data_IF_149987776393
#
_entry.id   IF_149987776393
#
_cell.length_a   1.000
_cell.length_b   1.000
_cell.length_c   1.000
_cell.angle_alpha   90.00
_cell.angle_beta   90.00
_cell.angle_gamma   90.00
#
_symmetry.space_group_name_H-M   'P 1'
#
loop_
_entity.id
_entity.type
_entity.pdbx_description
1 polymer ?
#
# COMPACT_ATOMS: atom_id res chain seq x y z
N UNK A 1 3.86 23.92 23.49
CA UNK A 1 3.56 23.33 22.97
C UNK A 1 4.03 21.88 22.11
N UNK A 2 3.60 20.84 22.68
CA UNK A 2 4.14 19.57 21.75
C UNK A 2 3.85 19.60 20.16
N UNK A 3 4.65 19.79 19.78
CA UNK A 3 4.88 19.34 18.46
C UNK A 3 5.19 17.83 18.14
N UNK A 4 4.27 17.27 17.55
CA UNK A 4 4.14 16.25 17.10
C UNK A 4 5.04 16.30 15.97
N UNK A 5 6.39 15.66 16.52
CA UNK A 5 7.63 15.71 15.24
C UNK A 5 7.70 13.99 15.28
N UNK A 6 7.63 13.18 14.63
CA UNK A 6 8.15 11.54 14.54
C UNK A 6 8.42 10.71 15.77
N UNK A 7 8.43 11.16 16.76
CA UNK A 7 9.50 10.84 18.07
C UNK A 7 9.04 9.66 18.45
N UNK A 8 8.35 8.16 17.89
CA UNK A 8 8.28 7.38 18.37
C UNK A 8 8.55 6.33 17.00
N UNK A 9 9.37 6.38 16.37
CA UNK A 9 9.42 4.88 15.74
C UNK A 9 10.57 3.72 16.19
N UNK A 10 10.00 2.74 16.38
CA UNK A 10 10.83 1.47 17.09
C UNK A 10 11.76 1.03 16.25
N UNK A 11 12.93 0.68 16.71
CA UNK A 11 13.96 0.74 16.31
C UNK A 11 14.24 -1.31 16.20
N UNK A 12 14.55 -1.51 14.85
CA UNK A 12 15.09 -3.13 14.70
C UNK A 12 16.18 -3.11 14.09
N UNK A 13 17.08 -3.19 14.48
CA UNK A 13 18.72 -3.40 14.43
C UNK A 13 19.22 -4.75 13.49
N UNK A 14 19.12 -4.51 11.86
CA UNK A 14 20.40 -5.66 11.49
C UNK A 14 21.27 -4.90 10.13
N UNK A 15 22.07 -5.78 9.81
CA UNK A 15 23.60 -5.08 9.16
C UNK A 15 23.40 -4.19 7.47
N UNK A 16 24.37 -3.42 7.90
CA UNK A 16 24.81 -2.38 6.89
C UNK A 16 25.11 -3.21 5.05
N UNK A 17 24.79 -2.83 4.05
CA UNK A 17 25.17 -3.03 2.52
C UNK A 17 25.04 -1.55 1.56
N UNK A 18 25.89 -1.44 0.75
CA UNK A 18 25.54 0.01 0.52
C UNK A 18 25.75 -0.34 -1.20
N UNK A 19 24.12 -0.21 -1.40
CA UNK A 19 23.65 0.27 -2.58
C UNK A 19 22.90 2.03 -2.70
N UNK A 20 24.16 2.11 -3.78
CA UNK A 20 23.57 3.79 -4.59
C UNK A 20 22.86 3.77 -5.70
N UNK A 21 21.63 4.37 -5.79
CA UNK A 21 20.81 3.93 -6.55
C UNK A 21 20.41 5.55 -6.73
N UNK A 22 20.06 6.12 -8.31
CA UNK A 22 19.94 7.93 -8.43
C UNK A 22 18.64 8.34 -7.96
N UNK A 23 18.61 9.35 -7.31
CA UNK A 23 18.24 11.10 -8.14
C UNK A 23 18.45 11.91 -7.18
N UNK A 24 18.38 11.70 -5.45
CA UNK A 24 19.34 12.65 -5.31
C UNK A 24 20.51 12.28 -4.02
N UNK A 25 21.07 14.10 -4.13
CA UNK A 25 22.57 13.84 -3.80
C UNK A 25 22.03 14.02 -2.15
N UNK A 26 22.18 12.65 -1.56
CA UNK A 26 22.05 12.92 0.15
C UNK A 26 23.45 13.09 1.14
N UNK A 27 24.60 13.47 0.40
CA UNK A 27 25.76 13.48 0.72
C UNK A 27 26.51 15.00 0.57
N UNK A 28 25.33 15.79 -0.16
CA UNK A 28 25.52 17.21 -0.98
C UNK A 28 25.72 18.45 0.47
N UNK A 29 26.61 18.57 0.11
CA UNK A 29 27.58 19.64 1.84
C UNK A 29 27.18 21.11 1.54
N UNK A 30 25.70 21.01 0.11
CA UNK A 30 25.58 22.63 -0.18
C UNK A 30 24.52 23.27 0.99
N UNK A 31 24.90 24.14 1.50
CA UNK A 31 24.13 24.60 2.27
C UNK A 31 23.25 25.32 1.97
N UNK A 32 21.70 25.21 2.69
CA UNK A 32 20.70 25.86 2.23
C UNK A 32 20.27 26.93 3.35
N UNK A 33 20.33 26.70 4.81
CA UNK A 33 20.14 27.75 5.90
C UNK A 33 21.29 27.15 6.47
N UNK A 34 21.35 28.41 7.40
CA UNK A 34 22.24 28.60 8.89
C UNK A 34 21.63 29.45 10.28
N UNK A 35 21.68 28.56 10.81
CA UNK A 35 20.73 29.11 12.07
C UNK A 35 21.86 28.68 13.19
N UNK A 36 22.31 29.64 13.98
CA UNK A 36 23.29 29.59 15.19
C UNK A 36 24.02 28.63 15.33
N UNK A 37 24.97 28.16 14.20
CA UNK A 37 25.83 27.91 14.43
C UNK A 37 25.61 26.32 13.75
N UNK A 38 24.35 25.66 13.13
CA UNK A 38 24.24 24.80 12.50
C UNK A 38 23.58 24.92 11.37
N UNK A 39 24.20 24.28 10.51
CA UNK A 39 23.96 24.32 8.64
C UNK A 39 22.89 22.85 8.36
N UNK A 40 22.37 23.81 7.80
CA UNK A 40 21.33 22.96 7.16
C UNK A 40 21.54 22.63 5.44
N UNK A 41 21.92 21.67 4.97
CA UNK A 41 22.21 21.22 3.91
C UNK A 41 21.23 20.78 2.71
N UNK A 42 21.58 20.81 1.63
CA UNK A 42 20.57 19.78 0.49
C UNK A 42 20.39 18.47 1.07
N UNK A 43 21.92 17.54 1.47
CA UNK A 43 21.85 16.72 1.59
C UNK A 43 20.99 16.09 2.34
N UNK A 44 20.61 17.08 3.66
CA UNK A 44 19.49 16.85 4.89
C UNK A 44 18.12 16.76 4.06
N UNK A 45 18.00 18.29 3.33
CA UNK A 45 16.76 17.82 2.66
C UNK A 45 16.62 16.22 1.47
N UNK A 46 17.16 16.06 0.75
CA UNK A 46 17.34 14.70 -0.10
C UNK A 46 17.08 14.15 0.89
N UNK A 47 17.13 14.05 1.91
CA UNK A 47 17.30 12.41 2.91
C UNK A 47 15.27 12.83 3.57
N UNK A 48 15.25 13.88 4.13
CA UNK A 48 14.15 14.04 4.40
C UNK A 48 12.79 14.04 3.18
N UNK A 49 13.40 14.07 1.69
CA UNK A 49 12.36 14.36 0.14
C UNK A 49 12.39 12.60 0.26
N UNK A 50 13.37 11.65 0.37
CA UNK A 50 13.15 10.46 0.02
C UNK A 50 12.17 9.98 1.13
N UNK A 51 12.38 10.22 2.09
CA UNK A 51 11.42 9.57 3.51
C UNK A 51 9.42 9.54 2.90
N UNK A 52 9.76 10.78 2.47
CA UNK A 52 8.06 11.88 2.05
C UNK A 52 7.90 11.02 0.86
N UNK A 53 8.60 11.20 0.13
CA UNK A 53 8.19 10.42 -1.08
C UNK A 53 8.03 8.64 -0.87
N UNK A 54 8.60 8.06 -0.17
CA UNK A 54 8.36 6.91 0.02
C UNK A 54 6.96 6.61 0.82
N UNK A 55 6.91 7.77 1.41
CA UNK A 55 5.54 7.09 2.45
C UNK A 55 4.05 7.60 1.46
N UNK A 56 4.49 8.43 0.57
CA UNK A 56 3.35 9.31 -0.25
C UNK A 56 3.56 7.90 -1.73
N UNK A 57 4.33 7.38 -1.77
CA UNK A 57 4.79 6.00 -3.25
C UNK A 57 4.80 7.34 -4.88
N UNK A 58 4.78 8.62 -4.54
CA UNK A 58 4.71 9.07 -5.23
C UNK A 58 5.80 10.51 -5.29
N UNK A 59 6.48 11.12 -6.50
CA UNK A 59 7.68 11.72 -6.64
C UNK A 59 7.04 13.37 -6.29
N UNK A 60 7.53 14.03 -5.06
CA UNK A 60 7.01 15.55 -5.06
C UNK A 60 7.37 16.40 -6.08
N UNK A 61 6.71 17.31 -6.85
CA UNK A 61 6.49 18.50 -7.65
C UNK A 61 7.66 19.47 -7.04
N UNK A 62 8.27 20.33 -7.90
CA UNK A 62 9.09 21.51 -7.77
C UNK A 62 8.30 22.27 -6.93
N UNK A 63 6.86 22.68 -6.79
CA UNK A 63 6.23 23.64 -5.99
C UNK A 63 6.09 22.90 -4.43
N UNK A 64 5.81 21.72 -4.45
CA UNK A 64 5.57 20.79 -3.44
C UNK A 64 6.70 20.84 -2.37
N UNK A 65 8.51 20.57 -3.63
CA UNK A 65 9.75 20.92 -2.52
C UNK A 65 9.98 22.16 -1.82
N UNK A 66 8.89 23.14 -2.72
CA UNK A 66 9.35 24.49 -2.19
C UNK A 66 8.52 24.90 -0.82
N UNK A 67 7.67 24.27 -0.74
CA UNK A 67 7.10 24.56 -0.07
C UNK A 67 7.55 23.72 1.42
N UNK A 68 7.63 22.31 1.19
CA UNK A 68 8.63 21.39 1.97
C UNK A 68 9.75 22.36 2.81
N UNK A 69 10.70 23.17 2.08
CA UNK A 69 11.74 23.88 2.19
C UNK A 69 11.87 24.74 3.36
N UNK A 70 10.39 25.17 3.01
CA UNK A 70 9.85 26.65 3.83
C UNK A 70 9.59 26.40 4.81
N UNK A 71 8.69 25.07 5.35
CA UNK A 71 8.25 24.48 6.36
C UNK A 71 9.58 23.66 7.37
N UNK A 72 10.56 23.70 5.81
CA UNK A 72 11.71 22.86 7.08
C UNK A 72 12.23 24.17 7.47
N UNK A 73 12.72 25.38 6.69
CA UNK A 73 13.10 26.19 7.09
C UNK A 73 12.66 27.48 8.61
N UNK A 74 11.53 27.14 8.64
CA UNK A 74 10.50 27.19 9.86
C UNK A 74 11.03 26.51 11.06
N UNK A 75 11.02 25.20 10.83
CA UNK A 75 11.24 24.52 12.04
C UNK A 75 12.46 24.74 12.75
N UNK A 76 13.86 24.77 11.61
CA UNK A 76 15.04 24.69 11.32
C UNK A 76 15.59 26.03 12.26
N UNK A 77 14.79 27.30 12.21
CA UNK A 77 14.91 28.55 12.88
C UNK A 77 14.89 28.36 14.64
N UNK A 78 13.82 27.28 14.90
CA UNK A 78 13.47 27.00 16.16
C UNK A 78 14.20 26.46 16.93
N UNK A 79 14.86 25.31 16.64
CA UNK A 79 15.47 24.31 16.79
C UNK A 79 16.31 23.33 16.02
N UNK A 80 17.74 23.52 15.82
CA UNK A 80 18.57 23.45 14.72
C UNK A 80 19.46 22.33 14.97
N UNK A 81 19.34 21.93 16.06
CA UNK A 81 19.99 21.04 16.22
C UNK A 81 19.56 19.25 16.46
N UNK A 82 17.76 19.66 17.57
CA UNK A 82 17.02 18.75 17.13
C UNK A 82 16.49 18.25 15.79
N UNK A 83 16.48 19.22 14.86
CA UNK A 83 15.98 19.41 13.37
C UNK A 83 17.24 18.19 12.61
N UNK A 84 18.59 18.48 12.83
CA UNK A 84 19.47 17.41 12.60
C UNK A 84 19.45 15.67 12.85
N UNK A 85 19.38 16.14 14.35
CA UNK A 85 19.05 14.60 15.03
C UNK A 85 18.15 13.60 14.41
N UNK A 86 16.92 14.60 14.32
CA UNK A 86 15.93 13.92 13.58
C UNK A 86 15.45 13.14 12.10
N UNK A 87 16.23 14.20 11.43
CA UNK A 87 17.09 13.56 9.83
C UNK A 87 17.51 12.49 10.03
N UNK A 88 18.85 12.42 10.66
CA UNK A 88 20.25 11.43 10.74
C UNK A 88 19.20 9.98 11.10
N UNK A 89 18.03 10.18 11.98
CA UNK A 89 16.88 9.37 12.62
C UNK A 89 16.44 8.23 11.44
N UNK A 90 15.82 9.32 10.47
CA UNK A 90 14.83 8.90 9.33
C UNK A 90 15.63 8.33 9.06
N UNK A 91 16.82 8.89 7.91
CA UNK A 91 17.82 8.35 7.15
C UNK A 91 18.46 6.81 7.76
N UNK A 92 18.81 6.74 8.66
CA UNK A 92 19.05 5.41 9.41
C UNK A 92 18.19 4.58 9.54
N UNK A 93 17.00 4.98 9.58
CA UNK A 93 15.52 4.01 9.32
C UNK A 93 15.61 3.65 7.85
N UNK A 94 15.64 4.77 7.07
CA UNK A 94 15.39 4.63 5.80
C UNK A 94 16.66 3.45 5.16
N UNK A 95 17.79 3.66 5.85
CA UNK A 95 18.61 2.83 5.34
C UNK A 95 18.45 1.38 5.54
N UNK A 96 17.94 0.69 6.82
CA UNK A 96 17.32 -0.37 7.15
C UNK A 96 16.65 -0.81 6.48
N UNK A 97 15.76 -0.26 5.85
CA UNK A 97 14.08 -0.26 5.07
C UNK A 97 14.89 -0.39 3.76
N UNK A 98 16.01 0.10 3.53
CA UNK A 98 16.33 -0.42 2.35
C UNK A 98 16.91 -1.32 1.80
N UNK A 99 17.31 -2.88 3.02
CA UNK A 99 18.36 -4.02 3.00
C UNK A 99 16.89 -4.91 3.26
N UNK A 100 15.75 -4.24 3.01
CA UNK A 100 14.69 -5.05 2.86
C UNK A 100 14.49 -5.74 1.35
N UNK A 101 14.24 -6.94 1.11
CA UNK A 101 14.00 -7.50 0.01
C UNK A 101 12.55 -7.97 -0.26
N UNK A 102 11.78 -8.62 0.57
CA UNK A 102 10.55 -8.92 0.79
C UNK A 102 9.40 -7.45 0.95
N UNK A 103 8.89 -7.88 -0.61
CA UNK A 103 7.89 -6.30 -1.14
C UNK A 103 6.83 -6.44 0.25
N UNK A 104 6.32 -7.79 0.36
CA UNK A 104 5.17 -7.31 1.60
C UNK A 104 5.73 -6.65 2.73
N UNK A 105 6.67 -7.25 3.38
CA UNK A 105 7.63 -6.46 4.18
C UNK A 105 7.56 -4.60 3.95
N UNK A 106 8.01 -4.32 3.13
CA UNK A 106 8.09 -3.11 2.76
C UNK A 106 7.19 -2.08 2.68
N UNK A 107 5.25 -3.11 1.82
CA UNK A 107 4.44 -2.66 2.17
C UNK A 107 4.12 -2.52 3.69
N UNK A 108 3.76 -3.54 4.51
CA UNK A 108 3.74 -3.31 5.69
C UNK A 108 4.51 -2.60 6.36
N UNK A 109 5.61 -2.25 6.15
CA UNK A 109 6.45 -1.16 7.27
C UNK A 109 5.99 0.76 6.74
N UNK A 110 5.47 0.44 5.40
CA UNK A 110 5.02 1.27 4.88
C UNK A 110 3.63 1.89 5.61
N UNK A 111 2.89 0.55 5.58
CA UNK A 111 1.26 1.04 6.09
C UNK A 111 1.44 1.23 7.62
N UNK A 112 2.77 1.05 8.53
CA UNK A 112 2.39 1.55 9.32
C UNK A 112 3.05 2.77 10.06
N UNK A 113 3.56 3.49 8.81
CA UNK A 113 4.25 4.62 9.33
C UNK A 113 3.31 5.31 8.61
N UNK A 114 2.16 5.06 7.63
CA UNK A 114 1.33 5.94 7.20
C UNK A 114 0.07 5.88 8.77
N UNK A 115 0.04 4.77 8.78
CA UNK A 115 -0.92 4.98 10.52
C UNK A 115 -0.33 5.36 11.64
N UNK A 116 0.64 5.92 11.80
CA UNK A 116 1.55 6.84 12.80
C UNK A 116 1.15 8.35 12.23
N UNK A 117 1.10 8.37 11.53
CA UNK A 117 1.25 9.74 10.87
C UNK A 117 -0.18 10.45 11.18
N UNK A 118 -1.15 9.59 10.14
CA UNK A 118 -2.70 9.37 10.40
C UNK A 118 -3.05 9.48 11.65
N UNK A 119 -2.79 8.78 12.52
CA UNK A 119 -3.08 9.13 13.66
C UNK A 119 -3.15 10.32 14.56
N UNK A 120 -1.43 10.49 14.61
CA UNK A 120 -0.54 11.52 15.26
C UNK A 120 -1.50 12.62 14.32
N UNK A 121 -1.94 12.76 13.11
CA UNK A 121 -3.15 13.74 12.65
C UNK A 121 -4.41 14.28 13.23
N UNK A 122 -4.81 13.01 13.86
CA UNK A 122 -6.54 13.19 14.61
C UNK A 122 -6.16 14.29 15.64
N UNK A 123 -5.10 14.33 16.12
CA UNK A 123 -4.78 15.38 17.22
C UNK A 123 -4.93 16.69 17.10
N UNK A 124 -4.39 17.07 15.72
CA UNK A 124 -4.16 18.17 15.29
C UNK A 124 -5.23 19.43 14.75
N UNK A 125 -6.54 18.50 15.19
CA UNK A 125 -7.38 19.58 14.95
C UNK A 125 -7.72 21.01 15.37
N UNK A 126 -8.00 22.23 14.07
CA UNK A 126 -7.83 23.59 14.67
C UNK A 126 -6.49 24.21 14.66
N UNK A 127 -5.48 23.20 14.39
CA UNK A 127 -4.26 23.93 13.72
C UNK A 127 -3.83 22.75 12.43
N UNK A 128 -2.73 24.50 12.27
CA UNK A 128 -2.04 24.60 10.85
C UNK A 128 -1.30 22.93 10.53
N UNK A 129 -2.24 21.95 9.67
CA UNK A 129 -1.46 20.70 9.20
C UNK A 129 0.30 20.80 8.78
N UNK A 130 0.89 20.14 9.45
CA UNK A 130 2.06 19.72 8.94
C UNK A 130 2.24 19.34 7.40
N UNK A 131 3.32 19.79 6.71
CA UNK A 131 3.39 19.86 4.87
C UNK A 131 3.35 18.58 4.84
N UNK A 132 3.95 17.04 5.19
CA UNK A 132 3.62 16.02 4.97
C UNK A 132 2.24 15.31 5.19
N UNK A 133 1.50 15.64 6.35
CA UNK A 133 0.19 15.79 6.77
C UNK A 133 -0.99 16.11 5.62
N UNK A 134 -0.70 17.37 4.89
CA UNK A 134 -1.53 17.88 3.95
C UNK A 134 -1.15 17.16 2.40
N UNK A 135 0.07 16.14 2.39
CA UNK A 135 0.83 15.46 1.11
C UNK A 135 -0.02 14.21 1.16
N UNK A 136 -0.06 13.48 2.68
CA UNK A 136 -0.76 12.85 2.64
C UNK A 136 -2.11 12.52 2.28
N UNK A 137 -2.57 13.42 2.69
CA UNK A 137 -4.47 13.64 2.57
C UNK A 137 -4.18 13.82 1.13
N UNK A 138 -3.98 14.13 0.45
CA UNK A 138 -3.15 14.93 -1.40
C UNK A 138 -3.27 13.22 -1.96
N UNK A 139 -2.41 12.34 -1.78
CA UNK A 139 -1.69 11.42 -2.34
C UNK A 139 -1.71 10.00 -1.71
N UNK A 140 -2.04 9.61 -0.61
CA UNK A 140 -2.31 8.59 0.31
C UNK A 140 -3.34 8.61 1.12
N UNK A 141 -4.74 9.20 1.00
CA UNK A 141 -6.06 9.14 1.53
C UNK A 141 -5.98 7.97 2.30
N UNK A 142 -6.57 7.93 3.66
CA UNK A 142 -6.74 6.53 4.19
C UNK A 142 -8.22 6.03 4.32
N UNK A 143 -8.26 5.50 3.52
CA UNK A 143 -9.97 4.18 3.69
C UNK A 143 -10.75 3.87 5.00
N UNK A 144 -9.38 3.30 5.54
CA UNK A 144 -9.39 2.60 6.26
C UNK A 144 -8.35 2.24 7.42
N UNK A 145 -8.67 2.06 9.11
CA UNK A 145 -7.37 2.36 9.61
C UNK A 145 -7.59 1.38 10.66
N UNK A 146 -6.87 0.11 11.14
CA UNK A 146 -6.76 -0.49 12.38
C UNK A 146 -5.64 -0.14 13.21
N UNK A 147 -5.75 0.45 13.93
CA UNK A 147 -4.79 0.99 15.38
C UNK A 147 -4.31 -0.12 16.40
N UNK A 148 -4.84 -0.61 16.23
CA UNK A 148 -3.86 -2.12 17.04
C UNK A 148 -3.19 -2.70 16.23
N UNK A 149 -2.89 -3.08 15.29
CA UNK A 149 -2.71 -3.81 13.90
C UNK A 149 -1.18 -2.37 13.42
N UNK A 150 -1.91 -1.35 13.87
CA UNK A 150 -1.45 -0.40 12.78
C UNK A 150 -1.40 0.04 11.17
N UNK A 151 -2.59 -0.73 10.74
CA UNK A 151 -2.91 -0.89 9.44
C UNK A 151 -3.60 0.59 9.31
N UNK A 152 -3.05 0.85 7.70
CA UNK A 152 -3.60 2.16 7.24
C UNK A 152 -3.89 1.52 5.62
N UNK A 153 -5.65 1.25 5.56
CA UNK A 153 -5.56 0.69 3.93
C UNK A 153 -5.90 1.77 3.11
N UNK A 154 -4.83 2.65 2.25
CA UNK A 154 -5.35 3.68 1.63
C UNK A 154 -5.93 3.73 0.46
N UNK A 155 -6.14 4.69 -0.31
CA UNK A 155 -6.96 4.67 -1.87
C UNK A 155 -5.65 4.10 -2.90
N UNK A 156 -4.22 4.18 -2.45
CA UNK A 156 -3.65 3.63 -3.72
C UNK A 156 -4.01 2.28 -3.81
N UNK A 157 -3.60 2.04 -2.31
CA UNK A 157 -3.81 0.05 -1.95
C UNK A 157 -5.15 -0.27 -2.72
N UNK A 158 -5.85 0.88 -2.33
CA UNK A 158 -7.23 0.38 -3.22
C UNK A 158 -7.49 -0.12 -4.68
N UNK A 159 -6.54 0.95 -5.24
CA UNK A 159 -6.50 1.08 -6.60
C UNK A 159 -5.68 -0.16 -7.13
N UNK A 160 -4.11 -0.13 -6.74
CA UNK A 160 -3.46 -1.56 -6.91
C UNK A 160 -4.27 -3.00 -6.59
N UNK A 161 -4.65 -2.65 -5.66
CA UNK A 161 -5.73 -3.72 -5.61
C UNK A 161 -7.14 -4.16 -6.93
N UNK A 162 -7.00 -3.36 -7.65
CA UNK A 162 -7.82 -3.96 -8.67
C UNK A 162 -7.15 -3.73 -9.90
N UNK A 163 -5.82 -2.95 -9.92
CA UNK A 163 -5.02 -3.38 -11.54
C UNK A 163 -4.57 -4.46 -11.10
N UNK A 164 -4.25 -5.00 -9.81
CA UNK A 164 -3.77 -6.35 -9.38
C UNK A 164 -5.12 -7.99 -10.16
N UNK A 165 -6.16 -7.19 -9.95
CA UNK A 165 -7.09 -7.87 -10.60
C UNK A 165 -7.13 -7.90 -11.90
N UNK A 166 -7.11 -6.70 -12.44
CA UNK A 166 -7.26 -6.62 -13.91
C UNK A 166 -5.92 -7.15 -14.83
N UNK A 167 -5.09 -6.96 -13.92
CA UNK A 167 -3.64 -7.55 -14.80
C UNK A 167 -3.41 -9.29 -14.70
N UNK A 168 -3.77 -10.10 -13.15
CA UNK A 168 -3.82 -11.09 -13.66
C UNK A 168 -4.94 -11.69 -14.44
N UNK A 169 -6.56 -11.36 -14.57
CA UNK A 169 -7.06 -11.54 -15.87
C UNK A 169 -6.66 -11.32 -16.80
N UNK A 170 -5.79 -10.47 -17.49
CA UNK A 170 -5.27 -10.44 -18.71
C UNK A 170 -4.23 -11.52 -18.52
N UNK A 171 -3.96 -11.70 -17.94
CA UNK A 171 -2.80 -12.89 -17.82
C UNK A 171 -3.47 -14.37 -18.01
N UNK A 172 -4.76 -14.67 -17.76
CA UNK A 172 -5.22 -15.16 -17.95
C UNK A 172 -6.21 -15.82 -19.21
N UNK A 173 -5.80 -14.34 -20.40
CA UNK A 173 -6.39 -14.12 -21.55
C UNK A 173 -7.88 -13.68 -21.55
N UNK A 174 -8.14 -13.07 -19.83
CA UNK A 174 -9.62 -12.24 -19.85
C UNK A 174 -9.51 -11.12 -20.01
N UNK A 175 -10.04 -10.25 -20.66
CA UNK A 175 -10.39 -8.86 -20.87
C UNK A 175 -11.60 -8.14 -19.79
N UNK A 176 -10.84 -8.04 -18.21
CA UNK A 176 -11.29 -7.78 -17.52
C UNK A 176 -11.39 -6.14 -17.18
N UNK A 177 -12.61 -5.62 -17.59
CA UNK A 177 -12.50 -4.43 -17.25
C UNK A 177 -13.52 -3.68 -16.05
N UNK A 178 -13.40 -2.65 -15.26
CA UNK A 178 -14.41 -2.58 -14.24
C UNK A 178 -14.79 -1.00 -14.17
N UNK A 179 -15.78 -1.48 -14.20
CA UNK A 179 -16.71 -0.31 -14.38
C UNK A 179 -16.91 1.01 -13.26
N UNK A 180 -17.04 2.36 -13.15
CA UNK A 180 -16.68 2.87 -12.23
C UNK A 180 -17.30 2.68 -11.27
N UNK A 181 -18.63 2.03 -11.43
CA UNK A 181 -19.99 2.29 -10.25
C UNK A 181 -19.56 1.22 -9.44
N UNK A 182 -18.75 0.09 -10.31
CA UNK A 182 -18.24 -1.21 -9.55
C UNK A 182 -17.02 -1.23 -8.40
N UNK A 183 -16.15 0.06 -9.58
CA UNK A 183 -14.83 0.34 -8.46
C UNK A 183 -15.39 1.07 -7.13
N UNK A 184 -16.39 1.64 -7.01
CA UNK A 184 -17.09 2.59 -5.66
C UNK A 184 -17.99 1.33 -4.81
N UNK A 185 -18.13 0.64 -5.54
CA UNK A 185 -18.88 -0.87 -5.02
C UNK A 185 -17.66 -2.13 -4.37
N UNK A 186 -17.29 -1.60 -5.12
CA UNK A 186 -15.53 -2.86 -4.01
C UNK A 186 -14.88 -1.78 -3.57
N UNK A 187 -14.93 -0.91 -3.66
CA UNK A 187 -14.04 0.07 -2.44
C UNK A 187 -15.10 0.26 -1.05
N UNK A 188 -16.23 0.89 -1.16
CA UNK A 188 -16.88 0.32 -0.12
C UNK A 188 -17.42 -0.55 0.67
N UNK A 189 -17.39 -1.54 0.24
CA UNK A 189 -17.16 -2.92 0.84
C UNK A 189 -16.09 -3.46 1.18
N UNK A 190 -14.72 -3.22 0.70
CA UNK A 190 -13.47 -3.33 1.58
C UNK A 190 -13.48 -2.45 2.52
N UNK A 191 -13.64 -1.33 2.82
CA UNK A 191 -13.82 -0.58 3.97
C UNK A 191 -14.63 -0.88 4.82
N UNK A 192 -16.21 -1.57 4.99
CA UNK A 192 -16.82 -1.84 5.53
C UNK A 192 -16.03 -3.44 6.43
N UNK A 193 -16.04 -4.15 5.43
CA UNK A 193 -15.50 -5.40 5.71
C UNK A 193 -13.90 -4.89 6.89
N UNK A 194 -13.21 -3.74 6.09
CA UNK A 194 -11.61 -4.00 6.78
C UNK A 194 -11.39 -4.49 8.11
N UNK A 195 -12.56 -3.94 9.28
CA UNK A 195 -12.47 -4.33 10.39
C UNK A 195 -12.81 -5.26 10.59
N UNK A 196 -13.32 -6.11 10.07
CA UNK A 196 -13.94 -7.99 10.16
C UNK A 196 -12.72 -8.41 9.74
N UNK A 197 -11.94 -8.32 8.74
CA UNK A 197 -10.83 -8.89 7.96
C UNK A 197 -9.90 -9.71 8.90
N UNK A 198 -9.11 -10.81 8.78
CA UNK A 198 -7.88 -11.24 9.52
C UNK A 198 -6.85 -9.96 8.97
N UNK A 199 -6.33 -10.65 10.41
CA UNK A 199 -5.14 -9.64 10.57
C UNK A 199 -4.21 -9.57 9.45
N UNK A 200 -3.92 -10.48 8.44
CA UNK A 200 -3.50 -11.07 7.25
C UNK A 200 -3.78 -10.74 6.41
N UNK A 201 -4.98 -10.49 6.17
CA UNK A 201 -5.58 -9.90 4.85
C UNK A 201 -5.98 -8.54 5.00
N UNK A 202 -6.00 -7.97 6.06
CA UNK A 202 -5.28 -6.90 6.07
C UNK A 202 -3.93 -6.03 5.93
N UNK A 203 -3.24 -6.76 6.44
CA UNK A 203 -1.56 -6.53 5.58
C UNK A 203 -1.74 -6.44 4.12
N UNK A 204 -2.11 -7.90 4.08
CA UNK A 204 -2.32 -7.87 2.27
C UNK A 204 -2.76 -6.83 1.77
N UNK A 205 -4.00 -6.35 2.07
CA UNK A 205 -4.45 -5.24 1.45
C UNK A 205 -4.16 -3.93 1.55
N UNK A 206 -2.79 -3.71 2.69
CA UNK A 206 -2.42 -2.37 2.97
C UNK A 206 -0.74 -2.52 2.64
N UNK A 207 -0.93 -3.48 1.62
CA UNK A 207 0.45 -3.54 0.73
C UNK A 207 0.22 -3.60 -0.49
N UNK A 208 -0.96 -3.66 -1.17
CA UNK A 208 -1.44 -3.55 -2.04
C UNK A 208 -0.74 -2.75 -3.51
N UNK A 209 -0.81 -1.58 -2.60
CA UNK A 209 0.21 -0.62 -3.78
C UNK A 209 1.77 -0.85 -4.12
N UNK A 210 2.33 -1.19 -2.75
CA UNK A 210 3.93 -1.96 -3.06
C UNK A 210 3.81 -3.08 -3.90
N UNK A 211 2.95 -4.21 -3.01
CA UNK A 211 2.95 -5.22 -4.57
C UNK A 211 2.98 -4.81 -5.86
N UNK A 212 1.94 -4.31 -6.67
CA UNK A 212 1.63 -3.94 -7.62
C UNK A 212 2.33 -3.35 -8.63
N UNK A 213 3.35 -2.08 -7.88
CA UNK A 213 3.80 -1.26 -8.13
C UNK A 213 5.30 -2.58 -8.82
N UNK A 214 5.74 -3.17 -7.64
CA UNK A 214 6.52 -4.46 -8.15
C UNK A 214 6.53 -4.84 -8.95
N UNK A 215 5.30 -5.61 -9.13
CA UNK A 215 5.16 -7.01 -9.83
C UNK A 215 4.46 -6.49 -11.65
N UNK A 216 3.99 -4.84 -11.56
CA UNK A 216 4.25 -3.94 -12.76
C UNK A 216 5.23 -4.15 -13.49
N UNK A 217 6.48 -3.39 -12.46
CA UNK A 217 7.79 -3.45 -13.08
C UNK A 217 8.58 -3.68 -13.60
N UNK A 218 8.46 -5.03 -12.75
CA UNK A 218 9.82 -5.96 -13.39
C UNK A 218 8.91 -6.59 -14.69
N UNK A 219 7.19 -7.30 -14.23
CA UNK A 219 6.72 -7.08 -15.98
C UNK A 219 6.97 -6.36 -17.09
N UNK A 220 7.31 -5.20 -16.76
CA UNK A 220 7.71 -4.32 -17.86
C UNK A 220 8.97 -4.51 -18.59
N UNK A 221 9.81 -4.47 -17.47
CA UNK A 221 11.49 -5.20 -17.71
C UNK A 221 11.12 -6.58 -18.61
N UNK A 222 10.70 -7.36 -18.31
CA UNK A 222 11.12 -8.86 -18.80
C UNK A 222 10.47 -8.75 -20.95
N UNK A 223 11.06 -8.95 -21.62
CA UNK A 223 11.11 -9.48 -22.62
C UNK A 223 10.08 -10.33 -23.01
N UNK A 224 9.81 -10.56 -24.21
CA UNK A 224 8.41 -11.36 -25.02
C UNK A 224 8.41 -12.55 -24.80
N UNK A 225 9.31 -13.19 -24.80
CA UNK A 225 9.50 -14.91 -24.66
C UNK A 225 9.25 -14.82 -23.02
N UNK A 226 10.14 -13.84 -21.81
CA UNK A 226 9.74 -14.36 -20.60
C UNK A 226 8.27 -14.20 -20.10
N UNK A 227 7.99 -13.20 -20.54
CA UNK A 227 5.80 -12.86 -20.70
C UNK A 227 5.36 -14.01 -20.69
N UNK A 228 5.67 -14.41 -22.37
CA UNK A 228 5.00 -16.02 -22.42
C UNK A 228 5.14 -16.79 -21.26
N UNK A 229 6.12 -17.21 -20.88
CA UNK A 229 6.51 -18.08 -20.05
C UNK A 229 5.47 -17.85 -18.71
N UNK A 230 5.83 -16.88 -18.11
CA UNK A 230 5.20 -16.23 -16.96
C UNK A 230 3.86 -16.82 -17.51
N UNK A 231 3.28 -16.26 -18.29
CA UNK A 231 1.78 -16.61 -18.91
C UNK A 231 1.48 -18.04 -18.45
N UNK A 232 1.95 -18.54 -19.56
CA UNK A 232 2.04 -20.14 -19.10
C UNK A 232 2.18 -20.99 -17.50
N UNK A 233 3.11 -20.15 -16.95
CA UNK A 233 3.17 -20.92 -15.68
C UNK A 233 2.23 -19.99 -14.74
N UNK A 234 1.19 -19.20 -14.79
CA UNK A 234 -0.05 -18.77 -14.27
C UNK A 234 -1.19 -19.59 -14.47
N UNK A 235 -1.64 -19.40 -15.77
CA UNK A 235 -2.87 -20.68 -16.75
C UNK A 235 -2.24 -22.38 -16.24
N UNK A 236 -0.94 -23.06 -15.86
CA UNK A 236 -0.68 -23.80 -15.51
C UNK A 236 -1.33 -24.06 -13.23
N UNK A 237 -1.17 -23.35 -13.44
CA UNK A 237 -1.22 -22.92 -11.51
C UNK A 237 -2.92 -23.08 -11.37
N UNK A 238 -3.64 -22.39 -12.44
CA UNK A 238 -5.17 -22.36 -12.51
C UNK A 238 -5.42 -23.74 -12.22
N UNK A 239 -4.94 -24.42 -13.60
CA UNK A 239 -5.38 -25.77 -13.90
C UNK A 239 -5.33 -26.65 -12.63
N UNK A 240 -4.47 -26.56 -12.12
CA UNK A 240 -4.27 -27.92 -10.62
C UNK A 240 -5.10 -27.37 -9.46
N UNK A 241 -5.58 -26.29 -9.31
CA UNK A 241 -6.20 -25.82 -8.01
C UNK A 241 -7.93 -26.14 -8.40
N UNK A 242 -7.76 -26.26 -9.76
CA UNK A 242 -9.91 -26.58 -10.26
C UNK A 242 -9.92 -27.95 -10.18
N UNK A 243 -8.82 -28.55 -10.14
CA UNK A 243 -9.03 -30.65 -9.73
C UNK A 243 -9.29 -31.05 -8.68
N UNK A 244 -9.08 -30.07 -7.23
CA UNK A 244 -9.19 -29.98 -5.91
C UNK A 244 -10.39 -29.83 -4.63
N UNK A 245 -11.10 -29.20 -5.39
CA UNK A 245 -12.22 -28.25 -5.19
C UNK A 245 -13.58 -28.97 -5.75
N UNK A 246 -14.15 -30.33 -4.90
CA UNK A 246 -15.76 -30.90 -4.86
C UNK A 246 -16.73 -30.24 -3.63
N UNK A 247 -16.82 -29.25 -3.01
CA UNK A 247 -17.63 -29.33 -2.19
C UNK A 247 -17.79 -27.41 -1.66
N UNK A 248 -18.30 -26.57 -2.68
CA UNK A 248 -18.16 -25.44 -2.77
C UNK A 248 -20.09 -24.92 -1.80
N UNK A 249 -20.58 -25.60 -1.50
CA UNK A 249 -21.89 -25.39 -0.95
C UNK A 249 -21.48 -25.12 0.66
N UNK A 250 -20.92 -25.72 1.62
CA UNK A 250 -21.19 -25.84 2.43
C UNK A 250 -20.96 -24.49 3.35
N UNK A 251 -20.11 -23.74 3.49
CA UNK A 251 -19.54 -22.36 3.25
C UNK A 251 -20.70 -21.69 3.37
N UNK A 252 -21.48 -21.43 2.63
CA UNK A 252 -22.56 -20.21 2.34
C UNK A 252 -23.98 -20.48 2.97
N UNK A 253 -24.33 -21.96 3.54
CA UNK A 253 -25.40 -21.81 4.40
C UNK A 253 -24.69 -21.37 5.90
N UNK A 254 -23.92 -21.03 6.76
CA UNK A 254 -23.46 -20.41 7.95
C UNK A 254 -23.86 -18.81 7.86
N UNK A 255 -23.27 -18.50 7.00
CA UNK A 255 -23.48 -16.90 7.07
C UNK A 255 -24.41 -15.99 6.70
N UNK A 256 -25.96 -16.44 5.73
CA UNK A 256 -26.90 -16.08 5.32
C UNK A 256 -27.81 -16.22 6.82
N UNK A 257 -27.51 -16.82 7.51
CA UNK A 257 -28.40 -17.26 9.05
C UNK A 257 -27.64 -16.09 10.23
N UNK A 258 -26.59 -15.32 9.90
CA UNK A 258 -26.03 -14.18 10.99
C UNK A 258 -26.53 -13.09 10.56
N UNK A 259 -26.80 -12.72 9.06
CA UNK A 259 -27.23 -11.11 9.01
C UNK A 259 -28.73 -10.61 9.00
N UNK A 260 -29.41 -11.94 8.76
CA UNK A 260 -30.93 -12.09 9.47
C UNK A 260 -31.36 -11.01 11.02
N UNK A 261 -30.13 -11.60 11.53
CA UNK A 261 -30.15 -11.45 13.05
C UNK A 261 -30.78 -10.11 13.11
N UNK A 262 -29.68 -9.04 12.88
CA UNK A 262 -29.04 -7.61 13.42
C UNK A 262 -30.04 -6.48 12.70
N UNK A 263 -31.35 -6.56 12.99
CA UNK A 263 -32.70 -5.56 12.36
C UNK A 263 -31.87 -3.96 12.47
N UNK A 264 -30.97 -3.67 11.99
CA UNK A 264 -30.59 -2.45 12.17
C UNK A 264 -29.58 -1.42 11.18
N UNK A 265 -30.19 -2.13 9.99
CA UNK A 265 -29.71 -1.68 8.14
C UNK A 265 -30.43 -1.64 7.74
N UNK A 266 -31.08 0.02 7.07
CA UNK A 266 -31.94 -0.23 5.91
C UNK A 266 -31.01 -0.16 4.87
N UNK A 267 -31.14 -1.11 4.08
CA UNK A 267 -29.91 -0.67 2.56
C UNK A 267 -30.77 -0.47 1.23
N UNK A 268 -30.36 1.04 1.20
CA UNK A 268 -30.03 1.79 -0.21
C UNK A 268 -29.99 0.84 -1.32
N UNK A 269 -31.02 0.31 -1.74
CA UNK A 269 -30.87 -0.44 -3.46
C UNK A 269 -30.97 0.13 -4.15
N UNK A 270 -30.30 -0.57 -5.71
CA UNK A 270 -30.19 -0.07 -6.60
C UNK A 270 -31.68 0.06 -7.61
N UNK A 271 -31.83 1.29 -8.24
CA UNK A 271 -32.91 1.27 -8.63
C UNK A 271 -33.43 0.05 -9.51
N UNK A 272 -34.73 -0.25 -9.14
CA UNK A 272 -35.50 -1.16 -10.23
C UNK A 272 -35.67 -2.65 -9.74
N UNK A 273 -34.36 -2.54 -8.10
CA UNK A 273 -34.36 -3.76 -7.64
C UNK A 273 -35.55 -3.67 -6.27
N UNK A 274 -36.95 -3.84 -6.14
CA UNK A 274 -37.89 -3.82 -5.19
C UNK A 274 -38.77 -4.82 -4.22
N UNK A 275 -38.18 -6.09 -5.10
CA UNK A 275 -38.67 -7.07 -4.52
C UNK A 275 -38.26 -8.22 -3.79
N UNK A 276 -37.93 -8.57 -2.68
CA UNK A 276 -37.33 -9.83 -2.10
C UNK A 276 -36.75 -10.68 -3.00
N UNK A 277 -37.25 -11.60 -3.71
CA UNK A 277 -36.99 -12.00 -4.94
C UNK A 277 -35.65 -11.58 -5.58
N UNK A 278 -35.66 -10.27 -5.84
CA UNK A 278 -34.87 -8.68 -6.77
C UNK A 278 -33.80 -8.66 -6.07
N UNK A 279 -33.74 -8.78 -4.57
CA UNK A 279 -32.77 -8.55 -3.86
C UNK A 279 -31.89 -9.65 -3.63
N UNK A 280 -32.71 -10.92 -3.30
CA UNK A 280 -32.06 -12.23 -3.05
C UNK A 280 -30.88 -12.47 -4.23
N UNK A 281 -31.68 -12.22 -5.87
CA UNK A 281 -31.01 -12.41 -7.08
C UNK A 281 -29.58 -11.69 -7.39
N UNK A 282 -29.79 -10.08 -7.05
CA UNK A 282 -29.33 -9.59 -6.79
C UNK A 282 -27.79 -9.30 -6.24
N UNK A 283 -28.12 -9.69 -4.46
CA UNK A 283 -27.39 -10.10 -4.17
C UNK A 283 -26.61 -11.77 -4.32
N UNK A 284 -27.45 -12.99 -4.63
CA UNK A 284 -26.91 -14.18 -5.40
C UNK A 284 -25.76 -13.68 -6.47
N UNK A 285 -26.19 -12.24 -7.33
CA UNK A 285 -25.51 -12.09 -8.64
C UNK A 285 -24.19 -11.62 -8.03
N UNK A 286 -24.30 -10.65 -6.96
CA UNK A 286 -22.85 -9.64 -6.34
C UNK A 286 -22.41 -10.99 -5.41
N UNK A 287 -22.60 -12.06 -4.79
CA UNK A 287 -21.96 -12.67 -3.99
C UNK A 287 -21.42 -14.28 -5.05
N UNK A 288 -21.95 -14.04 -6.28
CA UNK A 288 -21.41 -14.81 -7.29
C UNK A 288 -20.35 -14.12 -7.84
N UNK A 289 -20.21 -13.20 -8.36
CA UNK A 289 -18.95 -12.32 -8.53
C UNK A 289 -17.92 -11.77 -7.12
N UNK A 290 -18.51 -12.12 -5.79
CA UNK A 290 -17.85 -11.95 -5.10
C UNK A 290 -17.46 -13.22 -4.37
N UNK A 291 -17.79 -14.58 -4.23
CA UNK A 291 -17.66 -15.55 -3.89
C UNK A 291 -16.73 -16.20 -5.45
N UNK A 292 -16.78 -15.57 -6.66
CA UNK A 292 -15.64 -15.71 -7.34
C UNK A 292 -14.96 -14.91 -7.40
N UNK A 293 -14.80 -13.63 -6.67
CA UNK A 293 -13.57 -12.95 -6.23
C UNK A 293 -13.24 -13.11 -4.49
N UNK A 294 -13.86 -13.79 -4.02
CA UNK A 294 -13.59 -14.10 -2.81
C UNK A 294 -12.52 -15.86 -3.09
N UNK A 295 -13.14 -16.63 -3.30
CA UNK A 295 -12.59 -17.53 -3.97
C UNK A 295 -11.59 -17.35 -4.65
N UNK A 296 -11.73 -16.11 -5.66
CA UNK A 296 -9.87 -15.81 -6.66
C UNK A 296 -8.99 -14.67 -5.96
N UNK A 297 -9.87 -14.38 -4.17
CA UNK A 297 -9.24 -13.51 -3.26
C UNK A 297 -8.12 -14.06 -2.35
N UNK A 298 -8.46 -15.46 -1.63
CA UNK A 298 -8.35 -16.55 -0.86
C UNK A 298 -7.61 -17.51 -2.29
N UNK A 299 -7.50 -17.76 -3.05
CA UNK A 299 -7.16 -18.20 -4.32
C UNK A 299 -5.87 -17.18 -4.20
N UNK A 300 -6.07 -15.83 -3.82
CA UNK A 300 -4.97 -14.69 -4.83
C UNK A 300 -4.24 -14.77 -2.79
N UNK A 301 -4.42 -14.96 -2.26
CA UNK A 301 -4.41 -15.08 -0.26
C UNK A 301 -3.32 -16.35 -0.49
N UNK A 302 -3.52 -17.51 -0.91
CA UNK A 302 -3.03 -18.57 -0.83
C UNK A 302 -2.01 -18.41 -2.18
N UNK A 303 -2.12 -18.15 -3.09
CA UNK A 303 -0.91 -18.06 -4.22
C UNK A 303 -0.57 -16.86 -4.17
N UNK A 304 -0.92 -15.72 -3.94
CA UNK A 304 0.30 -14.94 -3.23
C UNK A 304 0.98 -15.38 -2.13
N UNK A 305 1.25 -16.05 -1.61
CA UNK A 305 1.35 -16.50 -0.49
C UNK A 305 2.33 -18.27 -0.42
N UNK A 306 2.03 -19.02 -1.30
CA UNK A 306 2.14 -20.47 -1.52
C UNK A 306 3.22 -20.09 -2.91
N UNK A 307 2.62 -18.85 -4.04
CA UNK A 307 3.27 -18.77 -5.32
C UNK A 307 4.24 -17.27 -5.14
N UNK A 308 4.06 -16.88 -3.65
CA UNK A 308 4.80 -15.81 -3.54
C UNK A 308 6.28 -16.98 -3.62
N UNK A 309 6.57 -18.09 -3.28
CA UNK A 309 8.23 -18.38 -3.60
C UNK A 309 7.87 -18.76 -4.77
N UNK A 310 7.14 -18.86 -5.59
CA UNK A 310 6.88 -19.34 -7.09
C UNK A 310 6.77 -18.27 -8.18
N UNK A 311 6.45 -16.88 -7.50
CA UNK A 311 6.48 -15.69 -8.59
C UNK A 311 8.10 -15.35 -8.04
N UNK A 312 8.43 -15.02 -6.55
CA UNK A 312 10.07 -14.76 -6.20
C UNK A 312 10.74 -15.56 -6.83
N UNK A 313 10.69 -17.41 -6.85
CA UNK A 313 11.38 -18.17 -7.47
C UNK A 313 11.50 -18.09 -9.04
N UNK A 314 10.67 -17.07 -9.30
CA UNK A 314 10.46 -17.14 -10.84
C UNK A 314 11.64 -15.95 -11.57
N UNK A 315 11.50 -15.01 -10.36
CA UNK A 315 11.87 -13.61 -10.51
C UNK A 315 13.44 -13.51 -10.02
N UNK A 316 13.80 -14.36 -9.29
CA UNK A 316 14.95 -14.49 -8.48
C UNK A 316 15.70 -15.02 -9.69
N UNK A 317 15.03 -16.06 -10.63
CA UNK A 317 16.11 -16.67 -11.29
C UNK A 317 16.15 -16.08 -12.66
N UNK A 318 15.68 -14.79 -12.82
CA UNK A 318 15.39 -14.10 -13.93
C UNK A 318 15.85 -12.55 -14.16
N UNK A 319 16.62 -12.18 -12.15
CA UNK A 319 17.05 -10.94 -12.53
C UNK A 319 17.44 -10.45 -10.90
N UNK A 320 18.58 -9.22 -11.08
CA UNK A 320 19.55 -8.67 -9.77
C UNK A 320 18.84 -7.70 -9.41
N UNK A 321 17.94 -8.12 -8.47
CA UNK A 321 16.66 -7.09 -7.76
C UNK A 321 17.33 -6.29 -6.71
N UNK A 322 18.41 -5.28 -6.82
CA UNK A 322 18.66 -4.27 -6.04
C UNK A 322 18.19 -3.46 -6.10
N UNK A 323 17.80 -2.70 -4.43
CA UNK A 323 17.12 -1.56 -4.09
C UNK A 323 15.69 -1.32 -5.07
N UNK A 324 15.10 -2.04 -5.05
CA UNK A 324 13.81 -1.93 -5.80
C UNK A 324 12.92 -0.34 -5.80
N UNK A 325 12.96 0.59 -4.38
CA UNK A 325 12.56 1.51 -4.50
C UNK A 325 13.01 2.58 -5.00
N UNK A 326 14.65 2.52 -4.73
CA UNK A 326 15.50 3.22 -5.95
C UNK A 326 15.72 3.12 -7.22
N UNK A 327 14.81 2.40 -8.14
CA UNK A 327 14.53 2.37 -9.48
C UNK A 327 13.48 2.66 -9.72
N UNK A 328 12.90 4.21 -9.71
CA UNK A 328 12.14 4.91 -10.82
C UNK A 328 13.00 6.17 -11.30
#
# INVERSE_FOLDING_TARGET
MKKIILSTIVVFAFLQSNAQTNSYNINSKKVLFNVNGYSYTEGHFNKELRFIEFILGNKLSAIERQEGLREIEKNFKVNPAYTLKEIEQVDAQMQQMYQITDVAMIGRMRSALISQIYAGAQNLQGQELPFLVKLMYKYVPVLAFDPQNMLAFTYRDFEAYIYLMQFNAQMLGQNVQFTQQQIIETQNYLVQQFNYMTVEQKQNLCSMQVQYDYISNVYNQMTLQQRQQWQNQMLNQQAYQYQNYNSADAAFEQGYNQAQQNNSYDVKWPDGINTKAEKQAYLRQMQNNMNSNSAAMDIYYNTMMETHTTMLNTIENFGDTGVYWEYK
#
